data_IF_884598655368
#
_entry.id   IF_884598655368
#
_cell.length_a   1.000
_cell.length_b   1.000
_cell.length_c   1.000
_cell.angle_alpha   90.00
_cell.angle_beta   90.00
_cell.angle_gamma   90.00
#
_symmetry.space_group_name_H-M   'P 1'
#
loop_
_entity.id
_entity.type
_entity.pdbx_description
1 polymer ?
#
# COMPACT_ATOMS: atom_id res chain seq x y z
N UNK A 1 -1.95 13.93 -31.79
CA UNK A 1 -1.57 14.48 -30.15
C UNK A 1 -0.62 13.02 -29.17
N UNK A 2 0.28 13.81 -28.77
CA UNK A 2 1.07 12.57 -28.12
C UNK A 2 0.38 12.67 -26.57
N UNK A 3 -0.28 11.82 -25.98
CA UNK A 3 -0.80 11.68 -24.89
C UNK A 3 0.20 11.85 -24.00
N UNK A 4 0.36 13.33 -23.18
CA UNK A 4 1.52 13.23 -21.75
C UNK A 4 1.19 11.96 -20.87
N UNK A 5 2.15 10.94 -21.12
CA UNK A 5 2.52 10.27 -20.07
C UNK A 5 2.71 11.08 -18.90
N UNK A 6 1.31 10.82 -18.05
CA UNK A 6 1.45 11.48 -16.40
C UNK A 6 2.22 10.10 -15.66
N UNK A 7 3.51 10.74 -15.23
CA UNK A 7 4.20 10.37 -13.77
C UNK A 7 4.03 10.65 -12.67
N UNK A 8 3.34 9.47 -12.13
CA UNK A 8 2.90 9.67 -10.47
C UNK A 8 4.87 9.42 -9.65
N UNK A 9 5.07 10.27 -8.52
CA UNK A 9 5.85 9.86 -7.96
C UNK A 9 5.37 8.98 -6.76
N UNK A 10 6.70 8.31 -6.17
CA UNK A 10 6.47 7.30 -4.96
C UNK A 10 5.57 8.13 -4.10
N UNK A 11 4.41 7.78 -3.60
CA UNK A 11 3.53 7.98 -2.50
C UNK A 11 2.46 9.54 -3.13
N UNK A 12 2.86 9.76 -4.42
CA UNK A 12 1.67 10.60 -4.69
C UNK A 12 -0.27 9.72 -5.76
N UNK A 13 -0.59 9.77 -4.56
CA UNK A 13 -2.21 8.99 -4.46
C UNK A 13 -2.95 10.06 -5.17
N UNK A 14 -2.55 11.12 -6.08
CA UNK A 14 -3.52 12.23 -6.68
C UNK A 14 -4.28 11.62 -7.90
N UNK A 15 -3.54 10.54 -8.26
CA UNK A 15 -4.63 9.54 -9.39
C UNK A 15 -6.07 9.06 -8.86
N UNK A 16 -5.73 8.01 -7.72
CA UNK A 16 -7.26 8.20 -6.81
C UNK A 16 -8.34 9.31 -6.43
N UNK A 17 -9.18 8.84 -7.34
CA UNK A 17 -10.44 9.61 -7.13
C UNK A 17 -10.99 9.83 -5.82
N UNK A 18 -11.18 8.46 -5.36
CA UNK A 18 -12.00 8.51 -3.78
C UNK A 18 -11.23 9.44 -2.91
N UNK A 19 -11.44 10.47 -2.54
CA UNK A 19 -11.36 10.88 -1.23
C UNK A 19 -10.54 10.30 -0.12
N UNK A 20 -11.40 9.06 0.20
CA UNK A 20 -11.42 7.92 1.44
C UNK A 20 -10.32 7.15 1.31
N UNK A 21 -10.25 6.48 -0.11
CA UNK A 21 -9.49 5.90 -0.29
C UNK A 21 -7.83 6.27 -0.71
N UNK A 22 -7.96 7.36 -1.05
CA UNK A 22 -6.51 7.93 -1.30
C UNK A 22 -6.09 8.24 0.24
N UNK A 23 -6.70 8.29 1.39
CA UNK A 23 -6.61 9.06 2.23
C UNK A 23 -5.78 7.41 3.06
N UNK A 24 -6.47 6.05 3.15
CA UNK A 24 -6.02 5.32 3.27
C UNK A 24 -4.58 4.85 3.05
N UNK A 25 -4.45 5.10 1.37
CA UNK A 25 -3.22 4.65 1.06
C UNK A 25 -2.12 5.66 1.44
N UNK A 26 -2.16 7.07 1.78
CA UNK A 26 -1.59 8.00 1.67
C UNK A 26 -0.99 7.56 3.57
N UNK A 27 -1.80 7.37 4.17
CA UNK A 27 -1.60 6.78 5.90
C UNK A 27 -0.68 5.63 5.32
N UNK A 28 -1.42 4.38 5.09
CA UNK A 28 -0.72 3.36 4.75
C UNK A 28 1.03 3.77 4.22
N UNK A 29 1.25 4.26 2.98
CA UNK A 29 2.51 4.58 2.97
C UNK A 29 3.33 4.97 3.77
N UNK A 30 2.90 6.34 4.03
CA UNK A 30 3.69 6.74 5.62
C UNK A 30 4.09 6.11 6.52
N UNK A 31 3.00 4.96 6.99
CA UNK A 31 3.27 4.07 7.94
C UNK A 31 4.91 3.08 7.63
N UNK A 32 4.64 2.63 6.47
CA UNK A 32 5.59 1.64 6.21
C UNK A 32 6.52 2.24 5.46
N UNK A 33 7.17 3.30 5.40
CA UNK A 33 8.22 4.43 5.16
C UNK A 33 8.57 4.62 6.18
N UNK A 34 8.17 5.13 7.20
CA UNK A 34 8.64 5.24 8.49
C UNK A 34 8.83 4.42 9.01
N UNK A 35 8.62 3.19 9.12
CA UNK A 35 8.88 1.77 9.44
C UNK A 35 10.13 1.25 8.81
N UNK A 36 10.17 1.27 7.67
CA UNK A 36 11.33 1.24 6.73
C UNK A 36 11.25 -0.30 6.06
N UNK A 37 10.02 -0.74 5.98
CA UNK A 37 9.62 -2.45 6.33
C UNK A 37 9.94 -2.83 4.71
N UNK A 38 10.05 -1.92 4.15
CA UNK A 38 9.97 -2.39 2.45
C UNK A 38 10.48 -3.50 2.22
N UNK A 39 11.99 -4.00 2.43
CA UNK A 39 12.55 -5.15 2.24
C UNK A 39 11.84 -6.33 3.24
N UNK A 40 11.21 -6.49 4.23
CA UNK A 40 10.43 -7.06 4.93
C UNK A 40 9.13 -7.61 4.08
N UNK A 41 8.60 -6.48 3.62
CA UNK A 41 7.31 -6.98 2.71
C UNK A 41 7.36 -7.40 1.42
N UNK A 42 8.94 -7.71 0.77
CA UNK A 42 8.87 -8.83 -0.65
C UNK A 42 8.80 -9.69 0.00
N UNK A 43 10.01 -10.41 1.36
CA UNK A 43 9.49 -11.46 1.78
C UNK A 43 8.22 -12.36 2.11
N UNK A 44 7.25 -11.73 2.56
CA UNK A 44 6.24 -11.83 2.79
C UNK A 44 5.00 -12.24 1.68
N UNK A 45 4.04 -12.76 2.36
CA UNK A 45 3.52 -13.85 3.57
C UNK A 45 3.91 -15.35 2.97
N UNK A 46 5.07 -15.94 4.02
CA UNK A 46 4.36 -17.30 3.44
C UNK A 46 3.26 -17.84 3.15
N UNK A 47 3.13 -18.96 3.05
CA UNK A 47 1.91 -19.72 2.58
C UNK A 47 0.86 -19.08 3.72
N UNK A 48 -0.71 -18.31 3.82
CA UNK A 48 -1.42 -17.71 4.81
C UNK A 48 -1.60 -16.68 4.32
N UNK A 49 -0.89 -15.43 3.83
CA UNK A 49 -1.26 -13.97 3.90
C UNK A 49 -0.58 -13.63 4.84
N UNK A 50 -0.94 -12.35 5.14
CA UNK A 50 -0.44 -11.43 6.10
C UNK A 50 -1.77 -11.58 7.13
N UNK A 51 -2.58 -11.72 7.31
CA UNK A 51 -3.93 -12.03 8.16
C UNK A 51 -3.63 -13.84 9.22
N UNK A 52 -2.96 -14.72 8.40
CA UNK A 52 -2.81 -16.02 9.17
C UNK A 52 -1.46 -16.14 8.73
N UNK A 53 0.07 -15.17 8.53
CA UNK A 53 1.37 -15.25 9.02
C UNK A 53 1.88 -15.01 10.52
N UNK A 54 2.88 -15.59 10.64
CA UNK A 54 3.53 -15.39 12.43
C UNK A 54 4.04 -14.03 12.30
N UNK A 55 4.39 -13.35 10.94
CA UNK A 55 4.62 -12.50 11.33
C UNK A 55 4.10 -10.72 12.30
N UNK A 56 4.53 -9.89 13.08
CA UNK A 56 4.18 -9.13 13.46
C UNK A 56 3.76 -7.97 13.07
N UNK A 57 3.65 -7.56 11.81
CA UNK A 57 3.87 -6.55 10.76
C UNK A 57 2.63 -6.06 11.20
N UNK A 58 1.49 -6.62 10.19
CA UNK A 58 0.29 -5.80 10.78
C UNK A 58 -0.09 -5.07 12.02
N UNK A 59 0.49 -5.21 13.01
CA UNK A 59 -0.06 -4.62 14.46
C UNK A 59 1.28 -3.92 14.13
N UNK A 60 2.72 -3.94 13.52
CA UNK A 60 3.70 -2.93 13.64
C UNK A 60 2.96 -1.69 12.84
N UNK A 61 2.63 -1.89 11.25
CA UNK A 61 1.65 -1.14 10.49
C UNK A 61 0.78 -0.38 11.79
N UNK A 62 -0.30 -0.65 12.27
CA UNK A 62 -1.47 -0.45 12.65
C UNK A 62 -0.88 0.29 13.70
N UNK A 63 0.15 0.53 14.43
CA UNK A 63 0.57 1.13 15.66
C UNK A 63 1.15 2.48 15.16
N UNK A 64 1.53 2.34 13.72
CA UNK A 64 2.05 3.63 13.33
C UNK A 64 1.14 4.34 12.22
N UNK A 65 -0.38 3.97 12.40
CA UNK A 65 -1.48 4.56 11.19
C UNK A 65 -1.36 5.94 11.80
N UNK A 66 -1.91 6.84 10.91
CA UNK A 66 -2.10 8.33 12.00
C UNK A 66 -3.91 8.63 12.13
N UNK A 67 -4.39 7.18 11.34
CA UNK A 67 -6.01 7.04 11.54
C UNK A 67 -6.31 5.50 11.58
N UNK A 68 -6.09 4.60 12.36
CA UNK A 68 -5.99 3.35 12.58
C UNK A 68 -7.24 3.09 12.58
N UNK A 69 -8.09 3.90 12.84
CA UNK A 69 -9.99 3.47 12.72
C UNK A 69 -10.39 3.94 11.39
N UNK A 70 -9.86 4.48 10.14
CA UNK A 70 -9.87 4.43 9.08
C UNK A 70 -10.17 3.06 8.47
N UNK A 71 -9.20 2.08 8.79
CA UNK A 71 -8.77 0.94 8.56
C UNK A 71 -9.49 0.03 8.93
N UNK A 72 -10.85 -0.98 8.40
CA UNK A 72 -11.43 -2.08 8.50
C UNK A 72 -10.45 -3.02 8.45
N UNK A 73 -10.23 -4.06 9.60
CA UNK A 73 -9.79 -5.78 9.08
C UNK A 73 -9.14 -5.61 7.72
N UNK A 74 -10.43 -5.28 6.49
CA UNK A 74 -9.71 -6.24 4.97
C UNK A 74 -9.43 -4.73 4.67
N UNK A 75 -9.62 -3.56 4.46
CA UNK A 75 -9.18 -2.30 3.99
C UNK A 75 -7.75 -2.66 4.55
N UNK A 76 -7.40 -3.05 5.56
CA UNK A 76 -5.67 -3.23 6.07
C UNK A 76 -5.21 -4.23 5.66
N UNK A 77 -5.60 -5.48 5.01
CA UNK A 77 -5.15 -6.51 4.53
C UNK A 77 -4.87 -6.15 2.99
N UNK A 78 -5.95 -5.38 2.22
CA UNK A 78 -5.84 -5.13 1.47
C UNK A 78 -4.46 -3.96 0.86
N UNK A 79 -4.68 -2.68 1.64
CA UNK A 79 -3.51 -1.68 1.56
C UNK A 79 -1.85 -2.44 1.87
N UNK A 80 -1.48 -3.65 2.96
CA UNK A 80 -0.75 -3.77 2.87
C UNK A 80 0.01 -4.89 1.73
N UNK A 81 -0.85 -5.73 1.30
CA UNK A 81 -0.60 -6.48 0.50
C UNK A 81 -0.54 -5.63 -1.15
N UNK A 82 -1.02 -4.39 -0.93
CA UNK A 82 -0.77 -3.41 -2.44
C UNK A 82 1.06 -2.38 -2.04
N UNK A 83 1.18 -2.31 -0.62
CA UNK A 83 2.39 -2.02 -0.77
C UNK A 83 3.63 -2.86 -0.71
N UNK A 84 3.12 -4.20 0.35
CA UNK A 84 3.77 -5.69 -0.54
C UNK A 84 4.20 -5.57 -2.22
N UNK A 85 3.09 -5.20 -3.00
CA UNK A 85 3.49 -5.34 -4.66
C UNK A 85 4.12 -3.70 -4.85
N UNK A 86 4.12 -3.39 -4.48
CA UNK A 86 4.79 -1.69 -4.38
C UNK A 86 6.12 -2.22 -4.59
N UNK A 87 6.52 -3.08 -3.17
CA UNK A 87 7.63 -3.47 -2.50
C UNK A 87 8.66 -4.11 -3.42
N UNK A 88 7.63 -5.43 -4.48
CA UNK A 88 8.45 -6.36 -4.95
C UNK A 88 8.83 -5.78 -6.56
N UNK A 89 7.63 -4.99 -7.17
CA UNK A 89 7.13 -4.85 -8.72
C UNK A 89 7.45 -3.40 -9.17
N UNK A 90 7.80 -2.35 -7.72
CA UNK A 90 7.90 -0.96 -7.85
C UNK A 90 6.47 0.23 -7.86
N UNK A 91 6.47 1.05 -7.59
CA UNK A 91 5.33 1.97 -7.87
C UNK A 91 4.67 2.12 -8.85
N UNK A 92 5.66 2.09 -10.53
CA UNK A 92 5.25 2.28 -11.55
C UNK A 92 4.18 0.86 -11.72
N UNK A 93 4.40 0.41 -11.72
CA UNK A 93 3.66 -1.26 -12.03
C UNK A 93 2.09 -0.68 -11.39
N UNK A 94 2.35 -0.71 -9.71
CA UNK A 94 1.28 -0.35 -8.81
C UNK A 94 0.50 0.65 -9.59
N UNK A 95 0.66 1.56 -10.00
CA UNK A 95 0.31 2.61 -10.36
C UNK A 95 -0.85 2.04 -11.47
N UNK A 96 -0.25 1.17 -12.34
CA UNK A 96 -0.72 0.86 -13.68
C UNK A 96 -1.69 0.01 -13.65
N UNK A 97 -1.56 -1.05 -12.49
CA UNK A 97 -2.17 -2.20 -11.73
C UNK A 97 -3.55 -1.43 -11.18
N UNK A 98 -3.40 -0.65 -10.76
CA UNK A 98 -4.63 0.19 -10.00
C UNK A 98 -5.70 0.68 -10.85
N UNK A 99 -4.82 1.49 -12.12
CA UNK A 99 -5.41 2.61 -13.10
C UNK A 99 -6.47 1.38 -13.70
N UNK A 100 -6.18 0.42 -13.98
CA UNK A 100 -6.73 -1.07 -14.85
C UNK A 100 -7.54 -1.61 -14.06
N UNK A 101 -8.03 -1.50 -12.96
CA UNK A 101 -8.59 -1.85 -12.01
C UNK A 101 -10.27 -1.39 -11.66
N UNK A 102 -9.96 -0.28 -12.20
CA UNK A 102 -10.96 1.50 -12.05
C UNK A 102 -12.19 1.37 -12.91
#
# INVERSE_FOLDING_TARGET
MNPEIVVFEPGDFSFIKSVAEKAIYCDMYKAVEKLGIWEELKNEPFSGGFLFGTTDIPNRIMANLENPDAHSGASLALCIRDMQYIAIHGWPMWVLMYDLSQ
#
